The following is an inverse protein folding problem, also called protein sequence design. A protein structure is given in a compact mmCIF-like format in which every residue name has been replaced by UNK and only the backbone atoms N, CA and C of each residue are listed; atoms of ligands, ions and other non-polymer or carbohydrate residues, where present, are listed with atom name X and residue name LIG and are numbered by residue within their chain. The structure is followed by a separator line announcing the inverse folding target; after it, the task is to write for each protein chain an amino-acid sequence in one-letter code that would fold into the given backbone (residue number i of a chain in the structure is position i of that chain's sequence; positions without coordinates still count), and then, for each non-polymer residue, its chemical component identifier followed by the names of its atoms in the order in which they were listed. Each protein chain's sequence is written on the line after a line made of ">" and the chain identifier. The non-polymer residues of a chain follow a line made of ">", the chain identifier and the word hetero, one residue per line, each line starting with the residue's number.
data_IF_757712560569
#
_entry.id   IF_757712560569
#
_cell.length_a   1.000
_cell.length_b   1.000
_cell.length_c   1.000
_cell.angle_alpha   90.00
_cell.angle_beta   90.00
_cell.angle_gamma   90.00
#
_symmetry.space_group_name_H-M   'P 1'
#
loop_
_entity.id
_entity.type
_entity.pdbx_description
1 polymer ?
#
# COMPACT_ATOMS: atom_id res chain seq x y z
N UNK A 1 -19.72 -14.58 -9.05
CA UNK A 1 -19.47 -13.34 -8.65
C UNK A 1 -17.93 -13.25 -8.25
N UNK A 2 -17.38 -12.58 -8.70
CA UNK A 2 -15.87 -12.36 -8.41
C UNK A 2 -15.77 -11.56 -6.78
N UNK A 3 -15.21 -12.84 -5.95
CA UNK A 3 -14.18 -12.56 -5.12
C UNK A 3 -13.75 -11.25 -4.78
N UNK A 4 -14.64 -10.63 -3.83
CA UNK A 4 -14.52 -9.12 -3.53
C UNK A 4 -12.80 -9.15 -3.34
N UNK A 5 -12.38 -9.81 -2.11
CA UNK A 5 -11.05 -10.04 -1.19
C UNK A 5 -10.07 -10.48 -2.65
N UNK A 6 -9.95 -11.00 -3.58
CA UNK A 6 -8.84 -11.11 -4.69
C UNK A 6 -8.75 -10.06 -5.70
N UNK A 7 -10.16 -9.49 -6.01
CA UNK A 7 -10.47 -8.20 -6.61
C UNK A 7 -9.48 -6.68 -5.67
N UNK A 8 -9.83 -6.69 -4.45
CA UNK A 8 -9.11 -5.51 -3.52
C UNK A 8 -7.65 -6.06 -3.89
N UNK A 9 -6.88 -7.15 -3.47
CA UNK A 9 -5.58 -7.60 -3.35
C UNK A 9 -4.66 -7.47 -4.56
N UNK A 10 -5.22 -8.07 -5.96
CA UNK A 10 -5.29 -7.45 -7.37
C UNK A 10 -4.91 -5.99 -7.45
N UNK A 11 -5.84 -5.08 -7.24
CA UNK A 11 -5.48 -3.65 -7.03
C UNK A 11 -4.72 -3.15 -6.22
N UNK A 12 -4.29 -3.95 -4.76
CA UNK A 12 -3.49 -3.12 -4.25
C UNK A 12 -1.90 -3.41 -4.83
N UNK A 13 -1.54 -4.80 -5.28
CA UNK A 13 -0.44 -4.56 -6.21
C UNK A 13 -0.08 -3.93 -7.44
N UNK A 14 -1.46 -3.47 -8.06
CA UNK A 14 -1.55 -2.90 -9.13
C UNK A 14 -1.12 -1.63 -8.92
N UNK A 15 -1.53 -0.86 -7.51
CA UNK A 15 -1.36 0.40 -7.15
C UNK A 15 0.50 0.60 -6.60
N UNK A 16 0.67 -0.27 -6.50
CA UNK A 16 2.28 -0.89 -5.70
C UNK A 16 3.41 -0.37 -7.02
N UNK A 17 2.94 -1.16 -8.08
CA UNK A 17 3.75 -1.06 -9.48
C UNK A 17 3.23 0.55 -10.18
N UNK A 18 2.96 1.40 -9.65
CA UNK A 18 3.25 2.57 -10.59
C UNK A 18 1.47 3.35 -11.15
N UNK A 19 0.23 2.58 -10.47
CA UNK A 19 -0.79 2.68 -11.37
C UNK A 19 -1.60 4.08 -10.55
N UNK A 20 -2.15 4.61 -11.57
CA UNK A 20 -2.31 6.34 -11.51
C UNK A 20 -3.39 5.83 -9.76
N UNK A 21 -4.57 6.09 -10.28
CA UNK A 21 -5.53 6.01 -8.99
C UNK A 21 -5.74 4.55 -8.70
N UNK A 22 -6.37 4.33 -7.84
CA UNK A 22 -6.74 2.74 -7.56
C UNK A 22 -8.12 2.73 -8.15
N UNK A 23 -8.52 1.94 -9.00
CA UNK A 23 -9.47 1.10 -9.22
C UNK A 23 -10.19 0.19 -8.22
N UNK A 24 -11.16 1.04 -7.42
CA UNK A 24 -11.62 0.25 -6.35
C UNK A 24 -12.93 -0.82 -6.58
N UNK A 25 -12.82 -1.73 -6.76
CA UNK A 25 -14.18 -2.60 -7.19
C UNK A 25 -15.62 -2.81 -6.18
N UNK A 26 -16.77 -2.32 -7.00
CA UNK A 26 -18.14 -1.92 -5.62
C UNK A 26 -18.14 -2.64 -4.77
N UNK A 27 -18.12 -2.06 -3.76
CA UNK A 27 -18.22 -2.25 -1.75
C UNK A 27 -17.41 -2.67 -1.63
N UNK A 28 -15.77 -1.88 -2.26
CA UNK A 28 -14.49 -2.14 -1.83
C UNK A 28 -14.40 -0.74 -1.00
N UNK A 29 -15.02 0.16 -1.24
CA UNK A 29 -14.40 1.19 -0.73
C UNK A 29 -13.99 1.68 0.44
N UNK A 30 -14.92 1.21 1.55
CA UNK A 30 -14.89 1.18 2.52
C UNK A 30 -13.33 0.37 3.12
N UNK A 31 -13.24 -0.84 2.72
CA UNK A 31 -11.96 -1.75 2.71
C UNK A 31 -10.70 -1.07 2.34
N UNK A 32 -10.90 -0.46 0.97
CA UNK A 32 -9.86 0.30 0.58
C UNK A 32 -9.20 1.16 1.54
N UNK A 33 -10.44 2.25 1.82
CA UNK A 33 -10.17 3.35 3.02
C UNK A 33 -9.78 3.01 4.56
N UNK A 34 -9.98 2.05 4.93
CA UNK A 34 -9.81 1.63 6.33
C UNK A 34 -8.22 0.97 5.88
N UNK A 35 -8.24 0.38 4.84
CA UNK A 35 -6.90 -0.24 4.34
C UNK A 35 -5.78 1.51 4.21
N UNK A 36 -5.82 1.59 4.16
CA UNK A 36 -5.23 3.04 3.44
C UNK A 36 -4.61 3.85 4.89
N UNK A 37 -5.77 4.19 5.46
CA UNK A 37 -5.94 4.57 6.93
C UNK A 37 -4.96 3.94 8.08
N UNK A 38 -5.13 2.49 7.90
CA UNK A 38 -4.02 2.01 8.95
C UNK A 38 -2.83 1.43 8.23
N UNK A 39 -2.52 1.02 6.69
CA UNK A 39 -1.14 1.08 6.12
C UNK A 39 -0.55 2.93 6.43
N UNK A 40 -1.32 3.31 6.62
CA UNK A 40 -0.53 4.85 6.90
C UNK A 40 -0.07 5.16 8.18
N UNK A 41 -0.61 4.35 9.20
CA UNK A 41 -0.17 4.54 10.49
C UNK A 41 0.65 3.20 11.27
N UNK A 42 0.63 2.67 10.43
CA UNK A 42 2.08 1.77 10.67
C UNK A 42 3.21 1.88 11.09
N UNK A 43 3.62 0.44 11.81
CA UNK A 43 5.47 0.82 11.76
C UNK A 43 6.05 -0.07 11.14
N UNK A 44 7.32 1.25 10.91
CA UNK A 44 8.10 0.34 9.97
C UNK A 44 9.74 -0.04 10.57
N UNK A 45 10.06 -1.27 10.74
CA UNK A 45 11.38 -1.55 11.15
C UNK A 45 12.33 -1.23 10.03
N UNK A 46 13.54 -2.10 10.38
CA UNK A 46 14.70 -2.13 9.62
C UNK A 46 14.82 -2.88 8.80
N UNK A 47 13.89 -3.80 8.44
CA UNK A 47 13.74 -4.50 7.29
C UNK A 47 12.23 -4.07 6.26
N UNK A 48 11.90 -2.88 6.95
CA UNK A 48 10.61 -2.43 5.71
C UNK A 48 9.19 -1.68 7.00
N UNK A 49 8.32 -1.84 6.20
CA UNK A 49 7.11 -2.17 7.00
C UNK A 49 6.45 -3.53 7.71
N UNK A 50 5.53 -3.32 8.99
CA UNK A 50 5.66 -4.55 9.36
C UNK A 50 3.95 -4.32 9.11
N UNK A 51 3.71 -5.96 9.17
CA UNK A 51 2.27 -6.17 9.23
C UNK A 51 1.08 -5.10 9.56
N UNK A 52 -0.10 -5.39 9.75
CA UNK A 52 -0.94 -4.47 10.61
C UNK A 52 -1.40 -5.45 11.23
N UNK A 53 -1.67 -5.37 12.52
CA UNK A 53 -2.08 -6.13 13.56
C UNK A 53 -3.31 -5.82 13.91
N UNK A 54 -3.83 -7.10 14.52
CA UNK A 54 -5.24 -6.86 15.09
C UNK A 54 -5.65 -6.67 16.49
N UNK A 55 -4.67 -5.79 17.21
CA UNK A 55 -4.69 -4.66 17.80
C UNK A 55 -4.80 -3.62 17.22
N UNK A 56 -4.00 -3.06 16.22
CA UNK A 56 -4.73 -1.78 15.35
C UNK A 56 -5.91 -1.69 14.50
N UNK A 57 -6.63 -3.01 14.19
CA UNK A 57 -7.68 -3.00 13.21
C UNK A 57 -8.65 -2.81 14.52
N UNK A 58 -8.17 -3.42 15.94
CA UNK A 58 -9.31 -2.97 16.91
C UNK A 58 -9.64 -1.78 17.28
N UNK A 59 -8.19 -1.15 18.05
CA UNK A 59 -7.98 0.34 18.06
C UNK A 59 -9.01 1.16 16.62
N UNK A 60 -8.78 1.09 15.86
CA UNK A 60 -9.30 1.79 14.70
C UNK A 60 -10.57 2.16 14.77
N UNK A 61 -11.41 0.33 14.83
CA UNK A 61 -12.34 0.23 15.04
C UNK A 61 -13.09 0.98 16.10
N UNK A 62 -12.55 0.81 17.02
CA UNK A 62 -12.89 2.30 18.83
C UNK A 62 -13.09 3.59 18.38
N UNK A 63 -11.57 3.92 17.86
CA UNK A 63 -11.47 5.36 17.68
C UNK A 63 -12.79 5.34 16.61
N UNK A 64 -12.73 5.27 15.53
CA UNK A 64 -13.65 5.83 14.88
C UNK A 64 -15.39 4.55 14.95
N UNK A 65 -15.85 4.64 16.01
CA UNK A 65 -16.74 4.13 16.05
C UNK A 65 -17.33 3.15 14.85
N UNK A 66 -16.76 2.24 14.30
CA UNK A 66 -17.20 1.74 13.13
C UNK A 66 -17.57 -0.10 13.27
N UNK A 67 -18.39 -0.81 12.43
CA UNK A 67 -18.47 -2.06 13.25
C UNK A 67 -17.86 -2.96 11.73
N UNK A 68 -16.29 -3.44 12.81
CA UNK A 68 -15.49 -4.38 11.29
C UNK A 68 -16.03 -5.74 11.88
N UNK A 69 -16.69 -6.28 10.94
CA UNK A 69 -16.90 -7.35 11.16
C UNK A 69 -16.13 -8.45 10.75
N UNK A 70 -15.62 -9.83 11.27
CA UNK A 70 -14.53 -11.04 11.04
C UNK A 70 -14.09 -11.10 9.78
N UNK A 71 -15.54 -10.87 8.67
CA UNK A 71 -14.63 -10.86 7.39
C UNK A 71 -14.38 -9.49 6.86
N UNK A 72 -14.17 -8.75 7.38
CA UNK A 72 -13.57 -6.93 6.65
C UNK A 72 -12.03 -7.34 7.44
N UNK A 73 -11.64 -8.14 8.69
CA UNK A 73 -10.36 -7.95 8.82
C UNK A 73 -9.73 -9.20 8.06
N UNK A 74 -10.36 -10.29 7.50
CA UNK A 74 -10.27 -12.05 6.63
C UNK A 74 -9.05 -10.56 5.48
N UNK A 75 -10.12 -9.82 5.17
CA UNK A 75 -10.00 -8.87 3.81
C UNK A 75 -8.55 -7.91 4.22
N UNK A 76 -8.89 -7.38 4.62
CA UNK A 76 -7.82 -6.24 5.43
C UNK A 76 -6.62 -7.02 5.73
N UNK A 77 -6.24 -8.32 6.22
CA UNK A 77 -5.09 -9.13 6.33
C UNK A 77 -5.10 -9.79 5.23
N UNK A 78 -5.26 -9.90 4.34
CA UNK A 78 -5.21 -10.55 2.46
C UNK A 78 -4.83 -9.07 2.20
N UNK A 79 -4.94 -8.31 2.04
CA UNK A 79 -4.98 -6.91 2.05
C UNK A 79 -3.32 -6.55 1.95
N UNK A 80 -3.14 -6.44 3.40
CA UNK A 80 -1.87 -6.23 4.18
C UNK A 80 -0.68 -7.31 3.36
N UNK A 81 -1.21 -8.56 3.51
CA UNK A 81 -0.44 -9.70 2.78
C UNK A 81 0.07 -9.51 1.44
N UNK A 82 -0.73 -9.27 0.44
CA UNK A 82 -0.36 -8.72 -0.90
C UNK A 82 0.50 -7.45 -1.23
N UNK A 83 0.04 -6.70 0.05
CA UNK A 83 0.93 -5.34 0.12
C UNK A 83 2.63 -5.52 0.22
N UNK A 84 2.73 -6.40 1.70
CA UNK A 84 3.81 -6.52 1.83
C UNK A 84 4.78 -7.50 0.83
N UNK A 85 4.48 -8.28 0.32
CA UNK A 85 4.86 -9.12 -0.67
C UNK A 85 5.18 -8.39 -1.53
N UNK A 86 4.50 -7.53 -2.17
CA UNK A 86 4.88 -6.67 -2.78
C UNK A 86 6.10 -5.68 -3.20
N UNK A 87 5.79 -4.96 -1.91
CA UNK A 87 7.25 -4.68 -1.10
C UNK A 87 8.68 -5.69 -0.84
N UNK A 88 8.53 -6.46 -0.64
CA UNK A 88 9.39 -7.66 -0.69
C UNK A 88 10.05 -7.84 -2.09
N UNK A 89 9.01 -7.91 -2.35
CA UNK A 89 9.32 -8.28 -4.37
C UNK A 89 10.25 -6.84 -5.24
N UNK A 90 10.04 -6.02 -4.40
CA UNK A 90 10.17 -4.61 -4.94
C UNK A 90 11.57 -4.12 -4.05
N UNK A 91 12.01 -4.72 -3.57
CA UNK A 91 13.04 -4.19 -2.82
C UNK A 91 13.75 -5.51 -2.81
N UNK A 92 15.46 -4.72 -3.10
CA UNK A 92 16.38 -5.35 -3.63
C UNK A 92 16.84 -5.44 -2.32
N UNK A 93 17.66 -7.14 -2.41
CA UNK A 93 18.49 -8.02 -1.29
C UNK A 93 19.70 -6.83 -0.62
N UNK A 94 19.54 -6.73 0.86
CA UNK A 94 20.40 -5.98 1.74
C UNK A 94 22.30 -6.30 0.91
N UNK A 95 22.93 -5.14 -0.04
CA UNK A 95 24.13 -5.72 0.10
C UNK A 95 24.13 -5.44 -2.03
N UNK A 96 22.80 -5.35 -2.34
CA UNK A 96 23.40 -5.27 -3.72
C UNK A 96 23.15 -3.15 -3.56
N UNK A 97 23.96 -2.76 -4.50
CA UNK A 97 24.09 -1.34 -5.11
C UNK A 97 23.50 -0.90 -5.76
N UNK A 98 21.84 -0.89 -5.41
CA UNK A 98 20.94 -0.33 -7.03
C UNK A 98 21.58 1.17 -7.33
N UNK A 99 22.32 0.75 -8.55
CA UNK A 99 21.97 2.20 -8.80
C UNK A 99 20.71 3.50 -8.88
N UNK A 100 21.02 4.77 -8.39
CA UNK A 100 19.74 5.84 -8.49
C UNK A 100 19.20 5.23 -10.12
N UNK A 101 17.70 5.35 -9.87
CA UNK A 101 17.10 5.97 -11.07
C UNK A 101 17.03 6.99 -11.93
N UNK A 102 18.05 7.02 -12.71
CA UNK A 102 18.85 8.40 -13.18
C UNK A 102 17.62 8.89 -14.58
N UNK A 103 16.58 10.17 -14.06
CA UNK A 103 15.95 10.25 -15.27
C UNK A 103 16.48 10.22 -16.44
N UNK A 104 15.58 9.81 -17.42
CA UNK A 104 16.50 10.10 -18.80
C UNK A 104 16.61 11.34 -19.25
N UNK A 105 15.79 12.47 -19.02
CA UNK A 105 16.13 13.85 -19.17
C UNK A 105 17.82 14.39 -18.91
N UNK A 106 18.38 14.66 -19.48
CA UNK A 106 19.71 15.29 -19.10
C UNK A 106 19.27 16.56 -18.48
N UNK A 107 20.45 16.94 -17.16
CA UNK A 107 19.77 17.99 -16.69
C UNK A 107 20.47 19.04 -17.92
N UNK A 108 19.67 19.95 -18.12
CA UNK A 108 19.89 21.22 -18.82
C UNK A 108 19.63 22.57 -18.29
N UNK A 109 20.47 23.43 -18.52
CA UNK A 109 20.46 24.69 -17.76
C UNK A 109 18.93 25.33 -17.36
N UNK A 110 18.27 25.11 -18.95
CA UNK A 110 16.95 25.81 -19.31
C UNK A 110 15.71 24.87 -18.35
N UNK A 111 15.95 24.12 -17.97
CA UNK A 111 15.36 23.24 -16.54
C UNK A 111 15.55 23.84 -14.74
N UNK A 112 16.55 24.49 -14.82
CA UNK A 112 17.07 25.11 -13.48
C UNK A 112 16.01 26.18 -13.48
N UNK A 113 16.40 27.28 -14.78
CA UNK A 113 15.90 28.57 -14.94
C UNK A 113 14.30 28.73 -15.08
N UNK A 114 13.84 27.91 -14.96
CA UNK A 114 12.36 27.34 -15.29
C UNK A 114 11.66 27.83 -13.68
N UNK A 115 13.06 27.76 -12.65
CA UNK A 115 12.24 27.23 -11.16
C UNK A 115 12.54 28.45 -10.43
N UNK A 116 13.08 29.98 -11.06
CA UNK A 116 13.15 31.02 -10.86
C UNK A 116 12.28 32.14 -11.87
#
# INVERSE_FOLDING_TARGET
>A
MADLQKLLCAEVRRNLKGGDRPRIPAGGELLWRWFSDLSGTRQAGFGGPLPITFNEIAAYARLFAIPIAPRHVAILKAMDAAFLDEIAESTPPSGVKVAPRVSPRPLSGALFDANF
#
